data_IF_827434122547
#
_entry.id   IF_827434122547
#
_cell.length_a   1.000
_cell.length_b   1.000
_cell.length_c   1.000
_cell.angle_alpha   90.00
_cell.angle_beta   90.00
_cell.angle_gamma   90.00
#
_symmetry.space_group_name_H-M   'P 1'
#
loop_
_entity.id
_entity.type
_entity.pdbx_description
1 polymer ?
#
# COMPACT_ATOMS: atom_id res chain seq x y z
N UNK A 1 13.93 14.12 8.57
CA UNK A 1 14.48 14.19 7.57
C UNK A 1 13.64 13.00 6.46
N UNK A 2 13.60 11.69 6.36
CA UNK A 2 12.88 10.56 6.16
C UNK A 2 11.59 10.51 6.13
N UNK A 3 10.86 11.30 6.83
CA UNK A 3 9.35 11.65 6.93
C UNK A 3 8.99 12.70 5.96
N UNK A 4 9.67 13.47 6.16
CA UNK A 4 9.42 14.85 5.23
C UNK A 4 9.83 14.36 4.02
N UNK A 5 10.79 14.10 3.48
CA UNK A 5 11.01 13.71 2.28
C UNK A 5 9.68 12.47 1.59
N UNK A 6 9.08 11.85 2.87
CA UNK A 6 7.82 11.10 2.13
C UNK A 6 6.96 11.95 1.95
N UNK A 7 6.45 13.07 3.14
CA UNK A 7 5.43 13.78 3.11
C UNK A 7 5.31 14.57 1.79
N UNK A 8 6.29 15.76 1.16
CA UNK A 8 6.71 15.69 0.18
C UNK A 8 6.42 15.29 -1.02
N UNK A 9 6.62 13.36 -0.85
CA UNK A 9 6.31 12.75 -2.35
C UNK A 9 4.72 12.40 -2.24
N UNK A 10 4.05 12.45 -1.35
CA UNK A 10 2.94 12.07 -1.42
C UNK A 10 1.74 13.64 -1.36
N UNK A 11 2.52 14.65 -1.03
CA UNK A 11 1.93 15.87 -1.27
C UNK A 11 1.65 15.77 -3.35
N UNK A 12 3.16 15.61 -3.59
CA UNK A 12 3.21 15.66 -5.27
C UNK A 12 1.97 14.52 -5.79
N UNK A 13 2.06 13.22 -5.51
CA UNK A 13 1.02 12.28 -5.84
C UNK A 13 -0.29 12.95 -5.85
N UNK A 14 -0.59 13.61 -4.59
CA UNK A 14 -1.79 14.20 -4.31
C UNK A 14 -2.28 15.15 -5.28
N UNK A 15 -1.35 16.02 -5.93
CA UNK A 15 -1.41 17.27 -6.64
C UNK A 15 -1.53 16.53 -7.80
N UNK A 16 -0.79 15.78 -8.39
CA UNK A 16 -0.85 15.01 -9.57
C UNK A 16 -1.88 14.15 -9.81
N UNK A 17 -2.26 13.40 -9.02
CA UNK A 17 -3.63 12.88 -8.74
C UNK A 17 -4.95 13.84 -9.60
N UNK A 18 -5.29 15.15 -8.64
CA UNK A 18 -6.01 16.00 -8.48
C UNK A 18 -5.97 16.46 -9.67
N UNK A 19 -4.79 16.71 -10.52
CA UNK A 19 -5.14 17.45 -12.45
C UNK A 19 -5.14 16.25 -13.11
N UNK A 20 -4.75 14.77 -12.79
CA UNK A 20 -5.46 14.13 -13.92
C UNK A 20 -6.93 13.95 -13.88
N UNK A 21 -7.52 14.06 -12.31
CA UNK A 21 -8.90 13.51 -12.27
C UNK A 21 -9.69 14.58 -13.14
N UNK A 22 -9.05 16.10 -12.40
CA UNK A 22 -9.36 17.26 -13.26
C UNK A 22 -9.75 16.96 -15.45
N UNK A 23 -8.36 16.37 -15.76
CA UNK A 23 -8.35 16.49 -17.09
C UNK A 23 -9.26 15.23 -17.76
N UNK A 24 -9.56 14.24 -17.29
CA UNK A 24 -9.85 12.76 -17.00
C UNK A 24 -10.61 12.26 -16.19
N UNK A 25 -11.46 12.70 -15.87
CA UNK A 25 -12.60 12.40 -14.69
C UNK A 25 -12.84 11.12 -14.42
N UNK A 26 -13.58 10.16 -15.93
CA UNK A 26 -13.84 9.24 -15.76
C UNK A 26 -12.94 8.14 -15.68
N UNK A 27 -11.58 8.39 -15.96
CA UNK A 27 -10.74 7.27 -15.12
C UNK A 27 -10.11 7.94 -13.75
N UNK A 28 -9.81 8.89 -13.44
CA UNK A 28 -9.74 9.48 -12.12
C UNK A 28 -10.30 10.11 -11.04
N UNK A 29 -11.81 10.36 -11.36
CA UNK A 29 -12.14 10.86 -10.61
C UNK A 29 -12.45 9.98 -8.88
N UNK A 30 -12.83 8.72 -9.32
CA UNK A 30 -13.16 7.83 -7.87
C UNK A 30 -11.41 7.92 -7.32
N UNK A 31 -10.70 7.72 -8.18
CA UNK A 31 -9.04 7.41 -7.47
C UNK A 31 -8.50 8.26 -6.90
N UNK A 32 -8.95 9.30 -7.16
CA UNK A 32 -8.81 11.17 -6.36
C UNK A 32 -9.04 11.65 -5.22
N UNK A 33 -11.00 10.62 -5.47
CA UNK A 33 -11.90 11.02 -4.35
C UNK A 33 -10.95 9.52 -2.81
N UNK A 34 -10.32 8.23 -3.31
CA UNK A 34 -10.20 7.42 -2.30
C UNK A 34 -8.57 7.82 -1.99
N UNK A 35 -7.73 9.01 -2.93
CA UNK A 35 -6.61 8.98 -2.35
C UNK A 35 -6.99 10.60 -1.06
N UNK A 36 -7.76 10.90 -1.23
CA UNK A 36 -7.95 12.04 -0.33
C UNK A 36 -8.65 11.53 1.29
N UNK A 37 -9.64 10.43 0.93
CA UNK A 37 -9.95 9.48 2.31
C UNK A 37 -8.75 9.02 3.10
N UNK A 38 -7.75 8.44 2.09
CA UNK A 38 -6.75 7.97 2.66
C UNK A 38 -5.53 9.18 3.22
N UNK A 39 -5.61 10.22 2.75
CA UNK A 39 -5.19 11.35 3.49
C UNK A 39 -5.19 11.69 4.37
N UNK A 40 -6.50 11.76 4.48
CA UNK A 40 -7.59 12.32 5.97
C UNK A 40 -7.12 11.32 6.96
N UNK A 41 -7.31 10.22 6.36
CA UNK A 41 -7.10 8.92 7.52
C UNK A 41 -5.81 9.16 7.95
N UNK A 42 -5.04 9.14 7.39
CA UNK A 42 -3.43 9.14 7.54
C UNK A 42 -2.93 10.28 8.64
N UNK A 43 -3.43 11.56 8.33
CA UNK A 43 -3.09 12.89 8.66
C UNK A 43 -3.97 13.08 10.15
N UNK A 44 -4.98 12.17 10.00
CA UNK A 44 -6.03 11.90 12.00
C UNK A 44 -5.00 11.09 12.54
N UNK A 45 -4.63 10.26 11.62
CA UNK A 45 -3.76 9.04 13.23
C UNK A 45 -2.40 9.70 13.50
N UNK A 46 -1.99 10.60 12.42
CA UNK A 46 -0.33 11.31 12.63
C UNK A 46 -0.50 12.03 13.32
N UNK A 47 -1.30 13.25 13.15
CA UNK A 47 -1.37 13.86 14.55
C UNK A 47 -1.92 13.71 15.80
N UNK A 48 -2.77 12.50 15.78
CA UNK A 48 -2.64 11.88 17.45
C UNK A 48 -1.79 11.51 17.88
N UNK A 49 -1.27 10.88 16.89
CA UNK A 49 0.24 10.27 17.62
C UNK A 49 1.11 11.73 18.18
N UNK A 50 0.87 12.40 17.12
CA UNK A 50 1.61 13.52 17.59
C UNK A 50 1.45 14.48 18.66
N UNK A 51 0.36 14.28 19.00
CA UNK A 51 -0.19 15.12 20.33
C UNK A 51 0.52 14.29 21.65
N UNK A 52 0.16 12.71 21.14
CA UNK A 52 0.72 12.27 22.25
C UNK A 52 2.48 12.13 22.94
N UNK A 53 3.11 12.61 20.85
CA UNK A 53 4.91 12.57 22.06
C UNK A 53 4.69 14.26 22.05
N UNK A 54 3.94 15.18 21.55
CA UNK A 54 3.81 16.05 22.63
C UNK A 54 4.04 16.41 23.82
N UNK A 55 2.57 15.51 24.53
CA UNK A 55 2.19 15.26 25.80
C UNK A 55 3.30 14.59 26.64
N UNK A 56 3.65 13.35 26.05
CA UNK A 56 5.33 13.15 26.84
C UNK A 56 6.48 14.00 26.56
N UNK A 57 6.97 14.72 25.90
CA UNK A 57 8.00 16.10 25.91
C UNK A 57 7.40 17.18 26.88
N UNK A 58 6.14 17.49 27.35
CA UNK A 58 5.58 18.65 28.24
C UNK A 58 6.07 18.00 29.37
N UNK A 59 6.27 16.66 30.21
CA UNK A 59 6.64 16.13 30.95
C UNK A 59 8.27 16.18 31.47
N UNK A 60 8.67 16.42 30.71
CA UNK A 60 10.24 16.77 30.40
C UNK A 60 10.67 18.30 30.58
N UNK A 61 10.78 18.86 31.90
CA UNK A 61 11.75 20.68 31.38
C UNK A 61 12.38 20.70 30.08
N UNK A 62 12.24 21.73 30.15
CA UNK A 62 13.04 22.48 28.46
C UNK A 62 14.42 22.61 28.20
N UNK A 63 14.75 23.01 29.42
CA UNK A 63 16.23 22.77 29.38
C UNK A 63 17.23 20.78 29.93
N UNK A 64 16.09 20.27 30.09
CA UNK A 64 16.01 18.75 29.98
C UNK A 64 15.75 17.95 28.62
N UNK A 65 15.49 18.39 27.91
CA UNK A 65 14.64 17.75 26.65
C UNK A 65 15.92 16.86 25.86
N UNK A 66 16.88 16.98 26.13
CA UNK A 66 18.10 16.74 25.35
C UNK A 66 18.99 15.42 26.32
N UNK A 67 18.28 15.51 27.38
CA UNK A 67 19.07 14.59 28.42
C UNK A 67 18.61 13.20 28.45
N UNK A 68 19.13 12.37 28.09
CA UNK A 68 18.95 10.85 28.08
C UNK A 68 18.42 10.31 29.28
N UNK A 69 19.11 10.72 30.28
CA UNK A 69 19.10 10.00 31.50
C UNK A 69 17.65 10.19 32.11
N UNK A 70 16.98 11.52 31.42
CA UNK A 70 15.61 11.88 32.27
C UNK A 70 14.81 11.43 31.40
N UNK A 71 14.99 10.66 29.74
CA UNK A 71 14.08 10.05 28.94
C UNK A 71 14.14 8.66 29.59
N UNK A 72 15.06 8.45 29.98
CA UNK A 72 14.70 6.81 30.53
C UNK A 72 13.75 6.24 31.50
N UNK A 73 13.00 7.01 31.91
CA UNK A 73 11.89 7.16 32.81
C UNK A 73 9.96 6.36 31.53
N UNK A 74 9.81 5.40 32.03
CA UNK A 74 8.37 4.67 31.48
C UNK A 74 7.44 5.23 32.21
N UNK A 75 7.62 6.55 32.70
CA UNK A 75 5.82 7.17 34.09
C UNK A 75 5.04 7.48 32.66
N UNK A 76 5.31 8.34 31.66
CA UNK A 76 4.46 9.04 30.62
C UNK A 76 3.51 8.17 30.04
N UNK A 77 3.70 7.16 29.12
CA UNK A 77 3.22 6.44 28.72
C UNK A 77 2.30 4.71 29.53
N UNK A 78 2.94 4.50 30.53
CA UNK A 78 2.52 3.56 31.44
C UNK A 78 1.16 4.35 32.24
N UNK A 79 1.58 5.21 32.52
CA UNK A 79 0.24 6.42 33.34
C UNK A 79 -0.73 6.40 32.63
N UNK A 80 -0.37 6.67 31.10
CA UNK A 80 -1.25 6.98 30.28
C UNK A 80 -2.04 5.80 29.62
N UNK A 81 -1.57 5.08 29.51
CA UNK A 81 -1.73 4.00 29.03
C UNK A 81 -2.62 2.49 29.51
N UNK A 82 -1.60 2.40 30.64
CA UNK A 82 -2.34 1.32 31.84
C UNK A 82 -2.71 1.62 33.19
N UNK A 83 -3.90 0.71 34.00
CA UNK A 83 -4.46 1.43 34.66
C UNK A 83 -4.35 -0.10 35.29
N UNK A 84 -2.98 -0.36 36.04
CA UNK A 84 -2.71 -1.78 36.46
C UNK A 84 -2.68 -2.80 35.53
N UNK A 85 -2.66 -4.14 35.47
CA UNK A 85 -3.09 -5.12 34.18
C UNK A 85 -3.51 -4.87 33.21
N UNK A 86 -4.46 -3.82 33.29
CA UNK A 86 -5.69 -3.10 32.36
C UNK A 86 -5.74 -1.94 31.21
N UNK A 87 -6.13 -1.77 29.81
CA UNK A 87 -5.45 -0.82 29.09
C UNK A 87 -6.57 0.58 30.22
N UNK A 88 -5.65 0.85 30.25
CA UNK A 88 -6.91 2.50 30.42
C UNK A 88 -7.92 3.43 29.11
N UNK A 89 -8.79 3.89 29.48
CA UNK A 89 -9.31 4.85 28.56
C UNK A 89 -8.53 5.25 27.03
N UNK A 90 -7.67 5.67 27.45
CA UNK A 90 -6.77 6.54 26.69
C UNK A 90 -5.80 5.43 25.80
N UNK A 91 -5.18 4.24 26.54
CA UNK A 91 -5.12 3.24 25.97
C UNK A 91 -6.27 2.45 24.73
N UNK A 92 -7.42 2.14 25.56
CA UNK A 92 -8.75 1.76 24.51
C UNK A 92 -8.66 2.95 22.90
N UNK A 93 -8.16 4.07 23.52
CA UNK A 93 -8.57 5.13 22.22
C UNK A 93 -7.43 5.07 21.30
N UNK A 94 -6.59 4.75 21.49
CA UNK A 94 -4.78 4.70 21.24
C UNK A 94 -5.19 3.45 20.27
N UNK A 95 -5.76 2.25 20.84
CA UNK A 95 -6.21 0.73 20.29
C UNK A 95 -7.24 1.30 19.32
N UNK A 96 -8.32 1.88 19.75
CA UNK A 96 -9.45 1.93 18.29
C UNK A 96 -8.80 3.24 17.40
N UNK A 97 -7.80 4.09 17.68
CA UNK A 97 -7.60 5.05 16.45
C UNK A 97 -6.55 3.87 15.45
N UNK A 98 -5.91 3.32 15.89
CA UNK A 98 -5.04 2.19 15.14
C UNK A 98 -5.79 1.24 13.91
N UNK A 99 -6.84 0.42 14.88
CA UNK A 99 -8.12 0.11 14.62
C UNK A 99 -8.68 0.47 13.68
N UNK A 100 -9.08 1.87 13.25
CA UNK A 100 -10.11 2.82 12.92
C UNK A 100 -9.09 2.98 11.34
N UNK A 101 -7.88 3.26 11.46
CA UNK A 101 -6.94 3.73 10.18
C UNK A 101 -7.36 2.35 9.13
N UNK A 102 -6.32 1.19 9.95
CA UNK A 102 -6.23 -0.04 9.20
C UNK A 102 -7.45 -0.52 8.55
N UNK A 103 -9.19 -0.07 9.27
CA UNK A 103 -10.00 -1.03 8.71
C UNK A 103 -10.95 0.33 7.91
N UNK A 104 -10.66 1.62 7.75
CA UNK A 104 -10.63 2.59 6.73
C UNK A 104 -9.85 2.61 5.59
N UNK A 105 -8.36 2.15 6.08
CA UNK A 105 -7.45 1.86 4.55
C UNK A 105 -7.94 0.73 3.97
N UNK A 106 -8.51 -0.30 4.57
CA UNK A 106 -8.76 -1.70 3.83
C UNK A 106 -9.87 -1.32 3.05
N UNK A 107 -11.18 -0.76 3.75
CA UNK A 107 -12.31 -0.33 3.10
C UNK A 107 -12.25 0.41 2.12
N UNK A 108 -12.00 1.30 2.11
CA UNK A 108 -11.22 2.31 0.47
C UNK A 108 -10.77 1.58 -0.39
N UNK A 109 -9.45 0.79 0.01
CA UNK A 109 -8.69 -0.11 -0.96
C UNK A 109 -9.52 -1.31 -1.61
N UNK A 110 -10.23 -1.87 -0.77
CA UNK A 110 -11.39 -3.12 -1.27
C UNK A 110 -10.70 -4.04 -1.78
N UNK A 111 -11.03 -5.24 -2.77
CA UNK A 111 -10.41 -5.79 -2.89
C UNK A 111 -8.93 -5.90 -4.23
N UNK A 112 -8.44 -4.54 -4.80
CA UNK A 112 -8.38 -3.74 -5.77
C UNK A 112 -6.84 -3.96 -5.09
N UNK A 113 -6.32 -4.04 -3.99
CA UNK A 113 -4.95 -3.98 -3.71
C UNK A 113 -4.39 -4.76 -2.18
N UNK A 114 -4.67 -6.36 -2.84
CA UNK A 114 -4.60 -7.18 -1.40
C UNK A 114 -3.59 -7.29 -0.49
N UNK A 115 -1.79 -7.03 -1.49
CA UNK A 115 -0.95 -6.77 -0.51
C UNK A 115 -0.97 -5.56 0.60
N UNK A 116 -1.26 -4.44 -0.20
CA UNK A 116 -1.01 -3.86 0.59
C UNK A 116 -2.00 -3.64 1.74
N UNK A 117 -3.23 -3.67 1.66
CA UNK A 117 -4.17 -4.53 2.80
C UNK A 117 -3.57 -5.25 3.76
N UNK A 118 -3.02 -6.56 2.98
CA UNK A 118 -2.25 -7.44 3.91
C UNK A 118 -0.96 -6.84 4.73
N UNK A 119 -0.54 -5.66 4.39
CA UNK A 119 0.76 -5.23 4.84
C UNK A 119 -0.02 -3.81 5.89
N UNK A 120 -1.10 -3.21 5.79
CA UNK A 120 -1.59 -2.32 6.80
C UNK A 120 -2.44 -3.64 7.63
N UNK A 121 -2.99 -4.45 7.53
CA UNK A 121 -3.64 -5.15 8.91
C UNK A 121 -2.44 -6.05 9.80
N UNK A 122 -0.98 -5.95 9.30
CA UNK A 122 -0.08 -6.77 9.58
C UNK A 122 0.90 -5.46 10.70
N UNK A 123 0.52 -4.12 9.96
CA UNK A 123 1.10 -3.18 10.50
C UNK A 123 0.23 -2.65 11.75
N UNK A 124 -0.86 -2.43 11.47
CA UNK A 124 -2.19 -1.63 12.53
C UNK A 124 -3.07 -2.90 12.96
N UNK A 125 -2.67 -3.91 13.20
CA UNK A 125 -3.34 -5.07 13.61
C UNK A 125 -3.96 -5.06 14.75
N UNK A 126 -2.94 -4.43 15.88
CA UNK A 126 -3.47 -4.22 17.38
C UNK A 126 -3.53 -5.59 17.98
N UNK A 127 -2.89 -7.02 17.02
CA UNK A 127 -3.07 -8.56 17.18
C UNK A 127 -1.73 -8.65 18.41
N UNK A 128 -2.68 -9.78 19.56
CA UNK A 128 -1.80 -9.99 20.84
C UNK A 128 -0.77 -10.80 20.11
N UNK A 129 0.62 -10.60 20.77
CA UNK A 129 1.88 -10.70 20.79
C UNK A 129 2.33 -11.80 21.92
N UNK A 130 3.37 -12.53 21.65
CA UNK A 130 4.18 -13.49 22.29
C UNK A 130 5.24 -13.17 22.95
N UNK A 131 5.87 -12.73 24.12
CA UNK A 131 7.32 -12.34 24.38
C UNK A 131 8.09 -13.28 24.38
N UNK A 132 9.02 -12.81 23.85
CA UNK A 132 10.33 -14.06 23.48
C UNK A 132 10.29 -14.71 24.42
N UNK A 133 9.83 -16.23 24.61
CA UNK A 133 10.55 -17.48 25.35
C UNK A 133 9.32 -17.43 26.31
N UNK A 134 7.81 -16.66 25.79
CA UNK A 134 6.74 -17.08 26.94
C UNK A 134 5.41 -17.69 25.66
N UNK A 135 5.00 -18.50 26.62
CA UNK A 135 3.66 -19.07 25.66
C UNK A 135 2.54 -18.25 25.88
N UNK A 136 2.68 -17.38 26.64
CA UNK A 136 1.52 -16.30 26.82
C UNK A 136 1.63 -15.69 25.78
N UNK A 137 0.32 -14.87 25.05
CA UNK A 137 -0.26 -13.68 24.56
C UNK A 137 -0.62 -12.67 25.29
N UNK A 138 -0.09 -11.68 25.60
CA UNK A 138 -0.22 -9.90 25.47
C UNK A 138 -0.97 -9.34 24.83
N UNK A 139 -1.57 -7.81 25.16
CA UNK A 139 -2.02 -7.10 24.47
C UNK A 139 -0.97 -6.51 23.71
N UNK A 140 -1.06 -6.17 22.14
CA UNK A 140 0.03 -5.51 21.58
C UNK A 140 0.34 -4.05 22.06
N UNK A 141 -0.38 -3.28 22.78
CA UNK A 141 -0.31 -1.90 23.25
C UNK A 141 0.70 -2.55 24.65
N UNK A 142 0.47 -3.35 25.47
CA UNK A 142 1.02 -3.99 26.46
C UNK A 142 2.54 -4.12 26.23
N UNK A 143 2.73 -5.13 24.72
CA UNK A 143 4.23 -5.62 24.36
C UNK A 143 5.03 -4.53 23.99
N UNK A 144 4.63 -3.44 23.16
CA UNK A 144 5.20 -2.44 22.67
C UNK A 144 5.47 -1.25 23.64
N UNK A 145 4.65 -1.08 24.61
CA UNK A 145 4.65 0.30 25.13
C UNK A 145 4.99 0.15 27.18
N UNK A 146 4.22 -1.32 27.11
CA UNK A 146 4.42 -1.17 28.73
C UNK A 146 5.55 -1.35 29.28
N UNK A 147 6.38 -0.41 30.35
CA UNK A 147 7.77 -0.41 30.99
C UNK A 147 8.65 -0.09 29.88
N UNK A 148 8.63 0.71 28.28
CA UNK A 148 9.38 0.98 28.02
C UNK A 148 10.38 2.13 28.46
N UNK A 149 11.51 2.55 28.06
CA UNK A 149 11.71 4.47 28.67
C UNK A 149 11.24 5.26 27.87
N UNK A 150 10.87 6.07 28.37
CA UNK A 150 10.20 7.02 27.22
C UNK A 150 10.84 7.54 25.50
N UNK A 151 12.33 7.37 25.29
CA UNK A 151 12.81 7.34 24.86
C UNK A 151 12.84 6.75 23.63
N UNK A 152 12.32 5.21 23.73
CA UNK A 152 12.01 4.04 22.99
C UNK A 152 10.67 4.24 22.95
N UNK A 153 9.81 4.97 23.63
CA UNK A 153 8.27 5.15 23.33
C UNK A 153 8.62 5.92 21.91
N UNK A 154 8.91 7.37 22.22
CA UNK A 154 9.08 7.88 21.20
C UNK A 154 9.43 7.75 19.94
N UNK A 155 10.22 6.80 19.74
CA UNK A 155 10.89 6.22 18.31
C UNK A 155 9.92 5.12 17.77
N UNK A 156 9.26 4.31 19.06
CA UNK A 156 8.54 3.42 18.45
C UNK A 156 6.93 4.56 17.77
N UNK A 157 6.47 5.50 18.31
CA UNK A 157 5.41 6.05 17.96
C UNK A 157 5.73 6.71 16.99
N UNK A 158 7.14 7.48 16.30
CA UNK A 158 7.96 7.77 15.37
C UNK A 158 7.84 7.15 14.14
N UNK A 159 7.94 5.38 14.48
CA UNK A 159 7.92 4.52 14.19
C UNK A 159 6.69 4.06 13.25
N UNK A 160 5.62 4.41 14.14
CA UNK A 160 4.63 4.49 13.63
C UNK A 160 3.99 5.41 12.22
N UNK A 161 4.24 6.73 13.07
CA UNK A 161 4.32 7.88 11.41
C UNK A 161 4.67 7.92 10.42
N UNK A 162 6.02 6.64 10.44
CA UNK A 162 6.64 6.93 9.26
C UNK A 162 6.16 5.47 8.06
N UNK A 163 5.61 4.35 9.62
CA UNK A 163 4.83 3.11 8.68
C UNK A 163 3.36 4.20 7.97
N UNK A 164 2.65 4.67 8.84
CA UNK A 164 1.48 5.19 7.89
C UNK A 164 2.07 6.34 6.57
N UNK A 165 2.87 6.63 6.76
CA UNK A 165 3.55 7.57 5.30
C UNK A 165 3.74 7.13 4.08
N UNK A 166 4.57 5.91 4.76
CA UNK A 166 5.05 4.88 3.16
C UNK A 166 3.80 3.94 2.94
N UNK A 167 2.71 3.79 3.96
CA UNK A 167 1.63 3.04 3.05
C UNK A 167 0.93 4.09 2.53
N UNK A 168 0.12 5.20 2.76
CA UNK A 168 0.09 6.32 1.65
C UNK A 168 0.98 6.54 0.56
N UNK A 169 2.10 6.18 0.38
CA UNK A 169 3.00 6.33 -0.37
C UNK A 169 2.84 4.70 -1.58
N UNK A 170 2.79 3.88 -0.46
CA UNK A 170 2.45 2.95 -1.51
C UNK A 170 1.02 2.67 -2.39
N UNK A 171 0.39 3.11 -1.68
CA UNK A 171 -1.18 3.32 -2.19
C UNK A 171 -1.46 4.34 -3.20
N UNK A 172 -1.00 5.69 -3.06
CA UNK A 172 -0.72 6.47 -4.26
C UNK A 172 0.09 6.65 -4.97
N UNK A 173 1.31 6.01 -5.18
CA UNK A 173 1.96 5.14 -5.94
C UNK A 173 1.00 4.31 -7.11
N UNK A 174 0.45 2.86 -6.47
CA UNK A 174 -0.24 2.35 -7.05
C UNK A 174 -0.86 2.62 -7.94
N UNK A 175 -2.47 3.62 -7.32
CA UNK A 175 -3.24 4.15 -7.80
C UNK A 175 -2.61 5.37 -9.06
N UNK A 176 -1.69 6.11 -8.95
CA UNK A 176 -0.92 6.67 -10.48
C UNK A 176 -0.28 5.43 -11.56
N UNK A 177 0.22 4.44 -11.29
CA UNK A 177 0.40 4.10 -11.97
C UNK A 177 -0.60 2.85 -12.89
N UNK A 178 -1.87 3.13 -12.20
CA UNK A 178 -3.01 2.36 -12.48
C UNK A 178 -3.08 0.71 -12.19
N UNK A 179 -1.76 0.77 -11.12
CA UNK A 179 -1.53 -0.97 -10.71
C UNK A 179 -2.67 -0.79 -9.61
N UNK A 180 -3.90 -1.34 -10.69
CA UNK A 180 -5.26 -2.08 -9.60
C UNK A 180 -4.17 -3.75 -9.62
N UNK A 181 -3.99 -4.02 -8.54
CA UNK A 181 -3.32 -5.07 -8.35
C UNK A 181 -4.57 -6.20 -8.51
N UNK A 182 -5.63 -5.95 -9.14
CA UNK A 182 -6.18 -6.95 -9.45
C UNK A 182 -5.88 -8.55 -9.29
N UNK A 183 -5.69 -9.40 -8.05
CA UNK A 183 -5.74 -10.22 -7.37
C UNK A 183 -4.30 -10.72 -8.41
N UNK A 184 -3.39 -11.21 -7.73
CA UNK A 184 -2.40 -12.52 -7.83
C UNK A 184 -2.97 -13.44 -8.23
N UNK A 185 -4.57 -13.98 -8.28
CA UNK A 185 -4.99 -14.62 -8.47
C UNK A 185 -4.83 -14.63 -9.84
N UNK A 186 -3.91 -15.69 -10.34
CA UNK A 186 -3.70 -15.76 -12.22
C UNK A 186 -5.22 -16.17 -12.82
N UNK A 187 -5.29 -15.24 -13.18
CA UNK A 187 -7.01 -14.83 -14.06
C UNK A 187 -6.80 -16.37 -15.01
N UNK A 188 -6.76 -17.20 -14.86
CA UNK A 188 -6.08 -17.98 -15.81
C UNK A 188 -6.62 -17.41 -17.74
N UNK A 189 -7.69 -16.55 -17.11
CA UNK A 189 -8.24 -15.93 -18.49
C UNK A 189 -7.96 -14.99 -18.72
N UNK A 190 -6.75 -14.30 -18.15
CA UNK A 190 -6.04 -13.10 -18.80
C UNK A 190 -4.69 -13.78 -19.29
N UNK A 191 -4.19 -15.04 -19.47
CA UNK A 191 -3.48 -15.47 -20.28
C UNK A 191 -3.95 -16.90 -21.50
N UNK A 192 -3.45 -16.58 -22.26
CA UNK A 192 -2.66 -17.33 -23.45
C UNK A 192 -2.17 -18.02 -24.08
N UNK A 193 -1.70 -19.56 -23.81
CA UNK A 193 -0.35 -20.02 -24.53
C UNK A 193 -0.20 -19.50 -25.53
N UNK A 194 0.81 -19.00 -26.33
CA UNK A 194 1.66 -18.83 -27.43
C UNK A 194 2.35 -19.86 -27.71
N UNK A 195 2.34 -20.16 -28.91
CA UNK A 195 3.41 -21.53 -29.39
C UNK A 195 4.74 -20.10 -30.49
N UNK A 196 5.37 -20.66 -29.55
CA UNK A 196 6.91 -19.42 -29.83
C UNK A 196 7.51 -20.81 -31.04
N UNK A 197 7.83 -20.46 -32.31
CA UNK A 197 8.70 -21.22 -33.09
C UNK A 197 9.72 -20.55 -33.78
N UNK A 198 10.48 -20.98 -34.38
CA UNK A 198 11.66 -20.30 -35.22
C UNK A 198 11.39 -20.42 -36.34
N UNK A 199 10.26 -21.59 -37.06
CA UNK A 199 9.92 -21.70 -38.19
C UNK A 199 8.60 -21.93 -38.64
N UNK A 200 7.31 -21.30 -39.53
CA UNK A 200 6.21 -21.19 -39.65
C UNK A 200 5.87 -22.17 -40.17
N UNK A 201 6.09 -23.23 -41.05
CA UNK A 201 5.97 -24.86 -41.14
C UNK A 201 7.43 -25.92 -41.01
N UNK A 202 6.67 -26.78 -41.06
CA UNK A 202 7.61 -28.21 -40.75
C UNK A 202 7.34 -29.12 -41.66
N UNK A 203 7.89 -30.22 -42.15
CA UNK A 203 7.73 -31.14 -42.60
C UNK A 203 7.53 -32.94 -42.25
N UNK A 204 6.91 -33.51 -42.92
CA UNK A 204 7.05 -34.43 -42.17
C UNK A 204 8.03 -35.39 -41.88
N UNK A 205 8.12 -35.69 -40.22
CA UNK A 205 9.60 -36.10 -39.88
C UNK A 205 10.48 -35.15 -39.61
N UNK A 206 10.50 -33.73 -39.21
CA UNK A 206 11.23 -32.71 -38.97
C UNK A 206 10.95 -33.04 -37.53
N UNK A 207 11.76 -33.05 -36.73
CA UNK A 207 11.80 -32.46 -35.41
C UNK A 207 11.23 -30.84 -35.31
N UNK A 208 9.94 -31.03 -34.51
CA UNK A 208 9.70 -29.58 -34.12
C UNK A 208 10.52 -29.00 -32.60
N UNK A 209 10.94 -27.50 -33.24
CA UNK A 209 11.86 -27.37 -31.99
C UNK A 209 11.10 -25.87 -32.29
N UNK A 210 10.56 -25.63 -30.62
CA UNK A 210 9.55 -24.55 -30.38
C UNK A 210 9.31 -24.62 -28.76
N UNK A 211 8.83 -23.46 -28.19
CA UNK A 211 8.20 -23.31 -26.63
C UNK A 211 6.79 -23.08 -26.78
N UNK A 212 6.46 -23.61 -25.99
CA UNK A 212 5.33 -22.88 -25.13
C UNK A 212 5.00 -21.65 -24.51
N UNK A 213 4.78 -20.58 -24.63
CA UNK A 213 5.00 -19.33 -23.89
C UNK A 213 3.44 -18.74 -23.11
N UNK A 214 3.28 -18.04 -21.80
CA UNK A 214 2.07 -18.05 -21.61
C UNK A 214 2.35 -16.05 -21.87
N UNK A 215 1.69 -15.79 -22.66
CA UNK A 215 1.48 -14.50 -23.17
C UNK A 215 -0.05 -13.70 -22.02
N UNK A 216 0.29 -12.63 -21.88
CA UNK A 216 -1.30 -11.81 -21.09
C UNK A 216 -1.41 -11.35 -22.45
N UNK A 217 -2.95 -11.81 -22.21
CA UNK A 217 -3.76 -11.09 -23.24
C UNK A 217 -4.41 -9.74 -22.81
N UNK A 218 -4.17 -8.58 -23.30
CA UNK A 218 -4.91 -7.03 -23.05
C UNK A 218 -5.94 -7.35 -23.93
N UNK A 219 -6.78 -7.08 -23.84
CA UNK A 219 -8.20 -6.49 -24.25
C UNK A 219 -8.51 -4.90 -24.45
N UNK A 220 -7.87 -4.44 -23.72
CA UNK A 220 -7.83 -3.47 -23.80
C UNK A 220 -6.88 -1.79 -24.68
N UNK A 221 -5.81 -2.71 -25.07
CA UNK A 221 -4.71 -2.12 -25.49
C UNK A 221 -4.72 -2.35 -27.55
N UNK A 222 -5.53 -1.22 -28.00
CA UNK A 222 -5.27 -1.58 -29.53
C UNK A 222 -3.85 -1.04 -30.24
N UNK A 223 -3.31 -1.56 -31.11
CA UNK A 223 -2.31 -0.52 -31.61
C UNK A 223 -2.40 0.28 -32.19
N UNK A 224 -1.82 1.52 -32.25
CA UNK A 224 -2.05 2.85 -33.00
C UNK A 224 -2.02 2.82 -34.40
N UNK A 225 -1.07 1.63 -35.13
CA UNK A 225 -1.00 1.68 -36.06
C UNK A 225 -0.09 0.04 -36.46
N UNK A 226 -1.02 -0.38 -37.09
CA UNK A 226 -0.89 -2.25 -37.74
C UNK A 226 -0.64 -1.75 -39.31
N UNK A 227 0.32 -2.27 -39.98
CA UNK A 227 0.39 -2.89 -41.50
C UNK A 227 0.81 -4.25 -41.94
N UNK A 228 -0.49 -4.66 -41.87
CA UNK A 228 -0.50 -6.34 -42.36
C UNK A 228 -0.23 -7.01 -43.65
N UNK A 229 0.27 -7.66 -44.09
CA UNK A 229 0.28 -8.52 -45.48
C UNK A 229 0.28 -9.44 -45.23
N UNK A 230 -0.37 -9.88 -46.55
CA UNK A 230 -0.59 -11.36 -47.10
C UNK A 230 -0.01 -11.56 -48.33
N UNK A 231 0.67 -12.62 -48.69
CA UNK A 231 1.38 -12.62 -49.67
C UNK A 231 2.16 -11.37 -50.75
N UNK A 232 2.83 -10.48 -49.65
CA UNK A 232 3.32 -9.45 -50.11
C UNK A 232 2.33 -8.09 -50.29
N UNK A 233 0.71 -8.57 -50.36
CA UNK A 233 -0.40 -7.90 -50.70
C UNK A 233 -0.55 -6.90 -49.48
N UNK A 234 -1.06 -5.97 -48.86
CA UNK A 234 -1.39 -4.88 -47.51
C UNK A 234 -2.28 -5.11 -47.69
N UNK A 235 -3.02 -5.60 -46.62
CA UNK A 235 -4.55 -5.59 -45.80
C UNK A 235 -5.20 -4.40 -45.15
N UNK A 236 -6.39 -4.40 -45.60
CA UNK A 236 -6.80 -3.14 -44.88
C UNK A 236 -7.98 -3.29 -43.89
N UNK A 237 -7.57 -2.97 -42.76
CA UNK A 237 -8.85 -2.70 -41.78
C UNK A 237 -10.13 -2.26 -41.45
N UNK A 238 -10.56 -3.32 -41.26
CA UNK A 238 -12.40 -3.37 -41.26
C UNK A 238 -12.95 -3.87 -42.43
N UNK A 239 -12.39 -4.56 -43.54
CA UNK A 239 -12.29 -5.21 -44.76
C UNK A 239 -11.77 -6.34 -44.65
N UNK A 240 -10.15 -6.47 -44.66
CA UNK A 240 -9.22 -7.91 -44.77
C UNK A 240 -8.96 -7.98 -43.27
N UNK A 241 -8.97 -7.16 -42.16
CA UNK A 241 -8.99 -7.80 -40.90
C UNK A 241 -9.57 -7.35 -40.14
N UNK A 242 -9.62 -7.17 -38.68
CA UNK A 242 -10.09 -6.51 -37.66
C UNK A 242 -9.65 -6.56 -36.10
N UNK A 243 -9.41 -5.71 -35.37
CA UNK A 243 -9.04 -5.64 -33.98
C UNK A 243 -10.45 -5.89 -33.26
N UNK A 244 -9.65 -7.14 -32.13
CA UNK A 244 -10.15 -7.16 -30.89
C UNK A 244 -9.48 -7.08 -29.76
N UNK A 245 -9.40 -6.36 -29.24
CA UNK A 245 -8.54 -6.10 -28.40
C UNK A 245 -6.93 -5.70 -29.15
N UNK A 246 -6.42 -6.42 -28.08
CA UNK A 246 -4.88 -6.64 -28.74
C UNK A 246 -4.65 -7.47 -29.92
N UNK A 247 -5.87 -8.48 -30.42
CA UNK A 247 -5.56 -9.50 -31.07
C UNK A 247 -6.15 -9.04 -32.99
N UNK A 248 -5.58 -9.38 -33.66
CA UNK A 248 -5.93 -9.31 -35.10
C UNK A 248 -7.06 -10.74 -35.48
N UNK A 249 -7.98 -10.20 -36.14
CA UNK A 249 -9.38 -11.43 -36.87
C UNK A 249 -9.26 -11.45 -38.17
#
# INVERSE_FOLDING_TARGET
>A
QSNESTDLRNDAFMANLAIKASDEPQTYADLNEKAKQINTLSNTLDNYIEEIKTGMMKTVKPDQQDNYEVQDKPDFLDTKFFKGDKLSKDGLLFESNMLAYRDGIIDILGDDYPVISKSVNEQFGMQEESPRGKKVKVNALKFHFEGFPMIASKTKLTQIQSNIKTIQNEILSSMMRGEQTASLSVNTSNYSTLLETPKSAYYAGETFDGSIVLGRVDDQTKPNRAELTLDGKPLVEGKDFSFDGGRVK
#
